data_IF_621085162897
#
_entry.id   IF_621085162897
#
_cell.length_a   1.000
_cell.length_b   1.000
_cell.length_c   1.000
_cell.angle_alpha   90.00
_cell.angle_beta   90.00
_cell.angle_gamma   90.00
#
_symmetry.space_group_name_H-M   'P 1'
#
loop_
_entity.id
_entity.type
_entity.pdbx_description
1 polymer ?
#
# COMPACT_ATOMS: atom_id res chain seq x y z
N UNK A 1 -5.71 9.09 28.99
CA UNK A 1 -7.16 8.28 28.16
C UNK A 1 -8.35 8.56 28.28
N UNK A 2 -8.63 9.14 29.64
CA UNK A 2 -9.77 9.68 29.79
C UNK A 2 -10.31 10.99 29.59
N UNK A 3 -9.15 11.92 28.98
CA UNK A 3 -9.10 13.00 28.53
C UNK A 3 -9.51 13.00 26.89
N UNK A 4 -9.25 11.84 26.50
CA UNK A 4 -9.55 11.12 24.82
C UNK A 4 -10.81 11.25 25.04
N UNK A 5 -11.71 9.90 25.91
CA UNK A 5 -12.88 9.47 25.89
C UNK A 5 -13.64 10.97 26.13
N UNK A 6 -13.43 11.63 27.25
CA UNK A 6 -14.43 13.34 27.89
C UNK A 6 -14.38 13.95 25.95
N UNK A 7 -13.31 14.21 25.49
CA UNK A 7 -13.19 14.78 24.15
C UNK A 7 -14.13 14.29 22.69
N UNK A 8 -14.18 12.89 22.73
CA UNK A 8 -14.59 11.96 21.55
C UNK A 8 -16.35 11.35 22.28
N UNK A 9 -16.82 12.15 23.33
CA UNK A 9 -18.18 12.39 23.61
C UNK A 9 -18.95 13.21 22.14
N UNK A 10 -20.04 12.89 22.16
CA UNK A 10 -21.15 13.53 21.20
C UNK A 10 -21.00 15.11 21.04
N UNK A 11 -20.59 15.72 20.03
CA UNK A 11 -20.73 16.74 19.97
C UNK A 11 -21.81 17.81 19.65
N UNK A 12 -22.20 18.53 20.41
CA UNK A 12 -23.40 19.63 19.99
C UNK A 12 -23.39 20.38 18.45
N UNK A 13 -22.06 20.33 17.95
CA UNK A 13 -22.05 20.79 16.31
C UNK A 13 -21.06 20.30 15.27
N UNK A 14 -20.98 20.18 14.38
CA UNK A 14 -19.87 19.93 13.60
C UNK A 14 -18.55 20.49 14.16
N UNK A 15 -18.53 22.17 13.87
CA UNK A 15 -17.65 22.71 14.33
C UNK A 15 -16.90 22.64 15.57
N UNK A 16 -17.41 21.98 16.90
CA UNK A 16 -16.99 21.67 18.23
C UNK A 16 -16.36 20.10 18.12
N UNK A 17 -17.13 19.48 16.72
CA UNK A 17 -16.74 18.02 16.79
C UNK A 17 -15.08 18.18 15.89
N UNK A 18 -14.94 19.56 15.27
CA UNK A 18 -13.54 19.48 14.39
C UNK A 18 -12.58 19.96 15.91
N UNK A 19 -13.01 20.72 16.57
CA UNK A 19 -12.00 22.13 17.43
C UNK A 19 -11.95 20.65 18.79
N UNK A 20 -11.92 19.36 18.93
CA UNK A 20 -12.37 18.28 19.47
C UNK A 20 -11.40 17.31 18.79
N UNK A 21 -11.52 16.97 17.58
CA UNK A 21 -10.51 16.62 17.11
C UNK A 21 -9.31 17.19 17.26
N UNK A 22 -9.37 18.25 16.85
CA UNK A 22 -7.71 18.72 17.24
C UNK A 22 -7.05 18.81 18.23
N UNK A 23 -8.03 18.62 19.15
CA UNK A 23 -6.80 18.02 20.80
C UNK A 23 -6.83 16.97 21.01
N UNK A 24 -7.81 16.08 20.31
CA UNK A 24 -7.66 14.83 20.80
C UNK A 24 -6.32 13.79 19.93
N UNK A 25 -6.06 14.40 18.79
CA UNK A 25 -4.92 13.82 17.73
C UNK A 25 -3.48 13.88 18.57
N UNK A 26 -2.98 15.15 19.11
CA UNK A 26 -1.69 15.28 20.30
C UNK A 26 -1.71 14.29 20.89
N UNK A 27 -3.08 13.84 22.10
CA UNK A 27 -3.56 12.77 22.86
C UNK A 27 -2.94 11.24 22.29
N UNK A 28 -3.36 11.25 21.15
CA UNK A 28 -3.25 10.14 20.53
C UNK A 28 -1.95 9.90 20.31
N UNK A 29 -1.12 10.74 19.80
CA UNK A 29 0.20 10.44 19.19
C UNK A 29 1.33 9.99 20.85
N UNK A 30 1.00 10.98 21.89
CA UNK A 30 1.70 10.90 23.11
C UNK A 30 1.11 9.49 23.80
N UNK A 31 0.27 9.25 23.37
CA UNK A 31 -0.15 7.68 23.82
C UNK A 31 0.54 7.04 22.98
N UNK A 32 0.22 7.06 21.43
CA UNK A 32 2.07 5.81 21.06
C UNK A 32 2.83 6.05 21.18
N UNK A 33 3.25 6.61 21.82
CA UNK A 33 4.96 6.88 22.35
C UNK A 33 4.92 6.53 23.49
N UNK A 34 4.27 5.91 24.56
CA UNK A 34 3.74 5.81 25.97
C UNK A 34 4.90 4.62 26.05
N UNK A 35 5.46 3.64 24.90
CA UNK A 35 6.19 2.13 25.15
C UNK A 35 5.60 0.91 25.30
N UNK A 36 6.13 -0.02 25.27
CA UNK A 36 5.20 -1.52 25.78
C UNK A 36 5.00 -1.27 26.80
N UNK A 37 5.19 -0.63 27.67
CA UNK A 37 4.36 -1.17 29.23
C UNK A 37 3.05 -0.43 29.56
N UNK A 38 2.88 0.39 28.50
CA UNK A 38 1.97 1.04 28.19
C UNK A 38 0.31 -0.32 27.39
N UNK A 39 0.80 -1.03 26.98
CA UNK A 39 0.10 -2.23 26.43
C UNK A 39 -1.18 -2.40 27.06
N UNK A 40 -1.16 -3.36 28.19
CA UNK A 40 -1.84 -3.62 28.78
C UNK A 40 -2.96 -2.46 29.37
N UNK A 41 -2.68 -1.63 29.55
CA UNK A 41 -3.69 -0.71 29.79
C UNK A 41 -4.11 -0.31 28.66
N UNK A 42 -4.11 0.21 27.29
CA UNK A 42 -4.86 0.61 26.47
C UNK A 42 -5.64 -0.74 25.53
N UNK A 43 -5.24 -1.63 26.15
CA UNK A 43 -5.80 -2.94 25.50
C UNK A 43 -6.83 -2.97 26.51
N UNK A 44 -6.79 -3.00 28.37
CA UNK A 44 -8.21 -3.00 28.65
C UNK A 44 -9.10 -2.21 28.77
N UNK A 45 -8.12 -0.65 27.89
CA UNK A 45 -9.28 0.49 27.61
C UNK A 45 -9.78 0.39 25.90
N UNK A 46 -9.18 -0.02 25.43
CA UNK A 46 -9.90 -0.86 23.87
C UNK A 46 -11.05 -2.05 24.28
N UNK A 47 -11.21 -2.72 24.87
CA UNK A 47 -12.16 -4.08 25.56
C UNK A 47 -13.16 -3.01 26.08
N UNK A 48 -12.75 -2.30 26.87
CA UNK A 48 -14.21 -1.84 27.93
C UNK A 48 -15.17 -0.32 27.56
N UNK A 49 -14.30 0.29 25.85
CA UNK A 49 -14.78 1.57 25.83
C UNK A 49 -16.23 1.43 24.56
N UNK A 50 -17.83 1.63 25.37
CA UNK A 50 -18.37 1.84 24.28
C UNK A 50 -18.54 2.40 23.22
N UNK A 51 -18.03 3.69 23.16
CA UNK A 51 -17.82 4.46 22.20
C UNK A 51 -17.21 3.90 21.55
N UNK A 52 -17.56 4.09 20.14
CA UNK A 52 -16.89 3.05 18.51
C UNK A 52 -15.46 4.07 17.90
N UNK A 53 -15.96 5.51 18.05
CA UNK A 53 -15.22 6.45 17.71
C UNK A 53 -13.61 6.67 18.82
N UNK A 54 -14.22 6.43 19.97
CA UNK A 54 -12.85 6.61 21.18
C UNK A 54 -12.30 5.40 21.31
N UNK A 55 -12.75 4.34 20.81
CA UNK A 55 -12.13 3.23 20.96
C UNK A 55 -11.33 3.06 19.42
N UNK A 56 -11.56 3.60 18.06
CA UNK A 56 -10.81 3.58 17.16
C UNK A 56 -9.43 4.37 17.55
N UNK A 57 -9.95 5.85 18.37
CA UNK A 57 -8.97 6.07 18.54
C UNK A 57 -7.43 5.97 19.38
N UNK A 58 -8.27 4.54 20.34
CA UNK A 58 -7.21 4.09 21.56
C UNK A 58 -6.35 2.77 20.29
N UNK A 59 -7.16 2.40 19.42
CA UNK A 59 -7.07 1.15 18.30
C UNK A 59 -5.65 2.10 17.46
N UNK A 60 -5.64 3.28 17.17
CA UNK A 60 -4.91 3.82 16.37
C UNK A 60 -3.68 4.39 17.03
N UNK A 61 -3.76 4.65 18.09
CA UNK A 61 -2.41 4.80 19.10
C UNK A 61 -1.72 3.36 19.96
N UNK A 62 -2.74 2.12 19.87
CA UNK A 62 -1.76 1.10 20.25
C UNK A 62 -1.02 0.97 18.82
N UNK A 63 -1.49 0.76 17.49
CA UNK A 63 -0.80 0.53 16.55
C UNK A 63 0.45 1.30 16.28
N UNK A 64 0.77 2.02 16.91
CA UNK A 64 2.26 2.94 17.08
C UNK A 64 3.44 2.63 18.25
N UNK A 65 2.89 1.22 19.06
CA UNK A 65 3.64 0.93 19.67
C UNK A 65 4.15 -0.17 19.72
N UNK A 66 5.63 -0.27 19.01
CA UNK A 66 5.82 -1.75 18.74
C UNK A 66 5.75 -3.07 19.93
N UNK A 67 5.85 -4.25 18.89
CA UNK A 67 5.44 -5.47 19.51
C UNK A 67 4.88 -6.29 18.93
N UNK A 68 5.26 -8.10 18.80
CA UNK A 68 4.25 -8.67 18.36
C UNK A 68 2.87 -8.93 19.07
N UNK A 69 2.68 -8.66 20.45
CA UNK A 69 1.75 -8.61 21.77
C UNK A 69 0.50 -7.71 20.74
N UNK A 70 0.60 -6.72 20.31
CA UNK A 70 0.52 -5.45 19.61
C UNK A 70 -0.27 -5.88 18.30
N UNK A 71 0.62 -6.59 17.53
CA UNK A 71 0.03 -7.11 16.09
C UNK A 71 -0.87 -8.12 16.62
N UNK A 72 -0.74 -9.60 17.39
CA UNK A 72 -1.43 -10.45 17.83
C UNK A 72 -3.06 -9.44 18.26
N UNK A 73 -3.14 -8.74 18.83
CA UNK A 73 -4.29 -8.04 19.49
C UNK A 73 -4.87 -7.27 18.38
N UNK A 74 -3.91 -6.54 17.10
CA UNK A 74 -4.85 -5.64 16.32
C UNK A 74 -5.15 -7.16 15.40
N UNK A 75 -4.50 -7.82 14.83
CA UNK A 75 -4.94 -8.96 13.97
C UNK A 75 -5.97 -9.82 14.78
N UNK A 76 -6.30 -9.79 15.93
CA UNK A 76 -7.89 -10.51 16.40
C UNK A 76 -9.02 -9.56 15.77
N UNK A 77 -8.60 -8.00 16.62
CA UNK A 77 -9.64 -6.92 15.87
C UNK A 77 -9.54 -7.04 14.82
N UNK A 78 -8.88 -7.28 13.80
CA UNK A 78 -8.91 -6.97 12.55
C UNK A 78 -9.74 -8.32 12.02
N UNK A 79 -9.77 -9.47 12.44
CA UNK A 79 -10.45 -10.59 11.98
C UNK A 79 -11.90 -10.64 12.45
N UNK A 80 -12.16 -10.18 13.76
CA UNK A 80 -13.46 -10.72 14.23
C UNK A 80 -14.11 -9.51 14.91
N UNK A 81 -13.82 -8.53 15.12
CA UNK A 81 -14.44 -7.45 15.32
C UNK A 81 -15.08 -6.38 14.37
N UNK A 82 -16.33 -6.43 14.54
CA UNK A 82 -17.13 -5.42 13.33
C UNK A 82 -16.94 -4.01 14.03
N UNK A 83 -17.06 -3.35 14.65
CA UNK A 83 -16.27 -1.66 14.58
C UNK A 83 -15.00 -1.64 14.82
N UNK A 84 -14.11 -2.14 15.39
CA UNK A 84 -12.72 -1.81 15.57
C UNK A 84 -11.75 -2.24 14.26
N UNK A 85 -12.31 -3.70 13.14
CA UNK A 85 -11.63 -4.16 12.30
C UNK A 85 -11.15 -3.26 11.45
N UNK A 86 -11.82 -2.55 10.95
CA UNK A 86 -11.28 -1.76 9.92
C UNK A 86 -10.04 -1.01 10.23
N UNK A 87 -9.89 -0.05 11.46
CA UNK A 87 -8.98 1.01 12.30
C UNK A 87 -7.62 0.05 12.36
N UNK A 88 -7.98 -1.82 12.76
CA UNK A 88 -6.93 -2.39 13.04
C UNK A 88 -6.70 -3.01 11.89
N UNK A 89 -7.28 -3.25 11.13
CA UNK A 89 -6.59 -3.22 9.68
C UNK A 89 -5.69 -2.12 8.80
N UNK A 90 -6.13 -1.16 9.14
CA UNK A 90 -5.06 0.03 8.51
C UNK A 90 -3.78 0.04 9.18
N UNK A 91 -3.74 -0.36 10.82
CA UNK A 91 -3.04 -0.02 11.62
C UNK A 91 -2.03 -1.15 11.02
N UNK A 92 -2.56 -2.15 11.12
CA UNK A 92 -1.75 -3.28 10.76
C UNK A 92 -1.34 -3.01 9.38
N UNK A 93 -1.77 -2.54 8.23
CA UNK A 93 -0.64 -2.17 7.01
C UNK A 93 0.22 -1.30 7.16
N UNK A 94 0.05 -0.07 8.15
CA UNK A 94 1.15 0.69 8.33
C UNK A 94 2.00 0.38 9.33
N UNK A 95 1.69 -1.01 10.21
CA UNK A 95 2.77 -1.43 11.49
C UNK A 95 3.35 -2.21 10.18
N UNK A 96 3.28 -2.77 9.40
CA UNK A 96 4.23 -3.61 8.34
C UNK A 96 5.06 -3.34 7.55
N UNK A 97 4.79 -1.98 7.38
CA UNK A 97 6.18 -1.11 6.59
C UNK A 97 6.70 -0.54 7.25
N UNK A 98 6.32 -0.31 8.68
CA UNK A 98 6.91 0.61 9.80
C UNK A 98 8.63 -0.37 10.73
N UNK A 99 7.40 -1.47 11.07
CA UNK A 99 7.87 -2.41 12.72
C UNK A 99 8.48 -3.75 11.15
N UNK A 100 8.15 -3.37 10.26
CA UNK A 100 8.34 -5.04 8.86
C UNK A 100 7.67 -6.15 9.36
N UNK A 101 7.47 -7.64 8.53
CA UNK A 101 6.22 -8.77 8.72
C UNK A 101 6.33 -9.14 9.88
N UNK A 102 5.12 -9.97 10.08
CA UNK A 102 4.86 -10.53 11.36
C UNK A 102 5.83 -11.53 11.88
N UNK A 103 6.71 -11.50 13.14
CA UNK A 103 7.53 -12.72 13.58
C UNK A 103 7.02 -13.64 14.24
N UNK A 104 5.48 -14.02 14.22
CA UNK A 104 4.99 -14.99 14.12
C UNK A 104 3.79 -16.01 13.59
N UNK A 105 3.98 -17.02 13.07
CA UNK A 105 2.50 -17.82 12.62
C UNK A 105 1.48 -17.76 12.92
N UNK A 106 0.59 -16.71 11.89
CA UNK A 106 -0.25 -16.56 12.40
C UNK A 106 -1.08 -17.60 12.06
N UNK A 107 -2.47 -17.50 13.00
CA UNK A 107 -3.43 -18.48 13.66
C UNK A 107 -4.44 -19.48 12.47
N UNK A 108 -4.17 -20.35 12.06
CA UNK A 108 -5.47 -20.94 10.55
C UNK A 108 -6.73 -19.92 10.76
N UNK A 109 -7.49 -19.99 11.77
CA UNK A 109 -8.78 -19.45 11.57
C UNK A 109 -8.79 -18.00 11.74
N UNK A 110 -6.97 -17.00 11.79
CA UNK A 110 -7.18 -16.15 11.53
C UNK A 110 -7.02 -15.52 9.81
N UNK A 111 -5.80 -16.59 9.79
CA UNK A 111 -5.51 -16.77 8.07
C UNK A 111 -6.95 -17.11 7.16
N UNK A 112 -8.05 -17.75 7.53
CA UNK A 112 -9.12 -18.02 6.80
C UNK A 112 -10.13 -17.14 6.88
N UNK A 113 -10.22 -16.30 7.61
CA UNK A 113 -10.86 -15.16 8.05
C UNK A 113 -10.45 -14.30 6.88
N UNK A 114 -9.36 -14.00 6.82
CA UNK A 114 -8.58 -13.06 5.76
C UNK A 114 -8.64 -13.15 4.48
N UNK A 115 -8.60 -14.68 4.31
CA UNK A 115 -9.12 -15.17 2.83
C UNK A 115 -10.28 -15.03 2.14
N UNK A 116 -11.56 -15.25 3.06
CA UNK A 116 -12.20 -15.12 3.20
C UNK A 116 -12.74 -13.35 2.76
N UNK A 117 -11.94 -12.62 3.21
CA UNK A 117 -11.92 -11.07 3.61
C UNK A 117 -11.33 -10.90 1.73
N UNK A 118 -10.62 -11.30 1.38
CA UNK A 118 -9.93 -11.26 -0.14
C UNK A 118 -11.30 -11.56 -0.94
N UNK A 119 -11.64 -12.97 -0.72
CA UNK A 119 -13.11 -13.61 -1.57
C UNK A 119 -14.10 -12.30 -1.74
N UNK A 120 -14.51 -12.19 -0.21
CA UNK A 120 -16.03 -11.74 -0.64
C UNK A 120 -16.30 -10.53 -0.29
N UNK A 121 -15.04 -9.65 0.13
CA UNK A 121 -15.51 -8.01 0.36
C UNK A 121 -15.83 -7.28 -1.19
N UNK A 122 -16.39 -6.28 -1.15
CA UNK A 122 -16.13 -5.80 -2.55
C UNK A 122 -14.51 -5.25 -2.47
N UNK A 123 -14.17 -5.23 -3.73
CA UNK A 123 -13.01 -5.11 -4.45
C UNK A 123 -11.97 -4.09 -3.77
N UNK A 124 -12.74 -2.90 -3.29
CA UNK A 124 -12.04 -2.22 -2.59
C UNK A 124 -11.58 -2.27 -0.76
N UNK A 125 -12.40 -3.11 -0.67
CA UNK A 125 -12.22 -3.43 0.71
C UNK A 125 -11.39 -4.39 1.10
N UNK A 126 -10.82 -5.44 -0.03
CA UNK A 126 -10.00 -6.10 -0.07
C UNK A 126 -8.44 -6.17 -0.04
N UNK A 127 -7.84 -4.55 -0.68
CA UNK A 127 -6.68 -4.12 -0.35
C UNK A 127 -6.09 -4.87 0.91
N UNK A 128 -6.57 -4.14 2.05
CA UNK A 128 -5.91 -3.81 3.87
C UNK A 128 -5.55 -5.70 3.91
N UNK A 129 -6.55 -6.54 3.87
CA UNK A 129 -6.65 -8.08 3.93
C UNK A 129 -5.48 -8.88 3.20
N UNK A 130 -5.35 -8.30 1.65
CA UNK A 130 -4.11 -8.90 1.13
C UNK A 130 -2.67 -7.90 1.13
N UNK A 131 -2.96 -7.15 1.93
CA UNK A 131 -1.49 -6.60 2.10
C UNK A 131 -1.23 -7.18 3.53
N UNK A 132 -2.33 -7.66 4.49
CA UNK A 132 -1.63 -7.77 5.50
C UNK A 132 -1.19 -9.92 5.13
N UNK A 133 -1.85 -10.49 4.24
CA UNK A 133 -1.89 -11.46 4.16
C UNK A 133 -0.01 -11.78 3.57
N UNK A 134 0.19 -11.06 2.81
CA UNK A 134 1.50 -11.31 1.93
C UNK A 134 2.74 -10.57 3.22
N UNK A 135 2.29 -9.93 4.27
CA UNK A 135 3.58 -10.13 5.59
C UNK A 135 3.69 -11.12 6.28
N UNK A 136 2.14 -12.09 6.11
CA UNK A 136 2.51 -13.46 6.94
C UNK A 136 3.64 -14.51 6.61
N UNK A 137 4.67 -14.23 6.49
CA UNK A 137 5.65 -14.72 5.85
C UNK A 137 5.91 -16.02 7.05
N UNK A 138 5.30 -16.47 8.37
CA UNK A 138 5.34 -17.72 9.05
C UNK A 138 4.34 -18.94 8.35
N UNK A 139 3.24 -18.38 7.46
CA UNK A 139 2.39 -18.98 7.21
C UNK A 139 2.58 -19.38 5.80
N UNK A 140 1.98 -20.68 4.99
CA UNK A 140 1.91 -20.91 3.70
C UNK A 140 2.02 -20.20 2.93
N UNK A 141 2.73 -19.97 1.88
CA UNK A 141 2.16 -18.53 1.04
C UNK A 141 1.59 -19.40 -0.06
N UNK A 142 1.30 -20.51 -0.72
CA UNK A 142 0.78 -20.69 -1.71
C UNK A 142 -0.70 -20.99 -1.56
N UNK A 143 -1.52 -21.03 -0.72
CA UNK A 143 -2.85 -20.48 -0.55
C UNK A 143 -3.44 -18.97 -0.74
N UNK A 144 -2.22 -18.41 -0.19
CA UNK A 144 -2.52 -16.59 -0.09
C UNK A 144 -2.51 -16.66 -1.82
N UNK A 145 -1.27 -16.66 -2.24
CA UNK A 145 -0.95 -16.04 -3.66
C UNK A 145 -2.38 -16.72 -4.67
N UNK A 146 -2.74 -17.85 -4.67
CA UNK A 146 -3.70 -18.10 -5.24
C UNK A 146 -4.55 -17.63 -5.12
N UNK A 147 -5.48 -17.54 -4.03
CA UNK A 147 -6.65 -16.80 -3.56
C UNK A 147 -6.39 -14.96 -4.07
N UNK A 148 -5.21 -14.57 -3.61
CA UNK A 148 -4.90 -13.26 -4.40
C UNK A 148 -5.41 -12.87 -5.68
N UNK A 149 -4.28 -14.07 -6.51
CA UNK A 149 -4.46 -14.00 -7.90
C UNK A 149 -5.73 -14.31 -8.39
N UNK A 150 -6.23 -15.14 -8.35
CA UNK A 150 -7.69 -15.60 -8.53
C UNK A 150 -8.98 -14.27 -7.98
N UNK A 151 -8.50 -13.73 -7.05
CA UNK A 151 -9.44 -12.21 -7.23
C UNK A 151 -9.06 -11.58 -8.21
N UNK A 152 -7.74 -11.19 -8.40
CA UNK A 152 -7.49 -10.32 -9.45
C UNK A 152 -7.60 -10.44 -11.02
N UNK A 153 -7.52 -11.59 -10.97
CA UNK A 153 -8.11 -12.19 -12.63
C UNK A 153 -9.25 -11.63 -12.62
N UNK A 154 -10.10 -11.79 -11.56
CA UNK A 154 -11.85 -11.44 -12.19
C UNK A 154 -11.74 -9.78 -11.61
N UNK A 155 -11.48 -9.64 -10.90
CA UNK A 155 -11.79 -8.11 -10.94
C UNK A 155 -11.22 -7.44 -12.60
N UNK A 156 -9.54 -7.66 -13.20
CA UNK A 156 -9.34 -7.28 -14.31
C UNK A 156 -10.14 -7.46 -15.58
N UNK A 157 -11.08 -8.68 -15.61
CA UNK A 157 -11.66 -9.20 -16.33
C UNK A 157 -13.49 -8.72 -16.50
N UNK A 158 -13.77 -8.12 -15.04
CA UNK A 158 -15.17 -8.03 -14.30
C UNK A 158 -15.25 -7.20 -13.48
N UNK A 159 -14.49 -5.85 -13.55
CA UNK A 159 -14.53 -4.75 -12.23
C UNK A 159 -15.74 -4.54 -11.72
N UNK A 160 -15.89 -4.57 -10.31
CA UNK A 160 -16.54 -4.60 -9.31
C UNK A 160 -17.42 -2.79 -9.57
N UNK A 161 -18.40 -2.67 -9.03
CA UNK A 161 -19.17 -1.29 -9.29
C UNK A 161 -18.10 0.00 -8.80
N UNK A 162 -17.85 0.95 -9.53
CA UNK A 162 -16.20 1.83 -8.91
C UNK A 162 -16.76 3.19 -9.09
N UNK A 163 -17.10 3.53 -7.55
CA UNK A 163 -17.57 4.77 -6.77
C UNK A 163 -16.61 5.41 -6.98
N UNK A 164 -16.17 6.67 -7.66
CA UNK A 164 -15.02 7.98 -7.73
C UNK A 164 -14.40 7.54 -5.94
N UNK A 165 -12.86 7.37 -6.59
CA UNK A 165 -12.15 7.49 -5.21
C UNK A 165 -11.58 9.10 -4.87
N UNK A 166 -12.38 9.81 -4.19
CA UNK A 166 -12.29 11.10 -3.64
C UNK A 166 -10.30 11.27 -3.53
N UNK A 167 -9.63 10.16 -3.18
CA UNK A 167 -8.28 10.36 -2.62
C UNK A 167 -7.20 9.72 -3.84
N UNK A 168 -7.45 9.46 -4.72
CA UNK A 168 -6.73 9.26 -5.82
C UNK A 168 -6.60 10.12 -6.69
N UNK A 169 -5.17 9.88 -7.39
CA UNK A 169 -5.15 10.68 -8.66
C UNK A 169 -5.03 9.62 -10.08
N UNK A 170 -5.32 8.56 -9.33
CA UNK A 170 -5.79 7.33 -10.58
C UNK A 170 -7.45 7.11 -10.58
N UNK A 171 -7.56 6.70 -12.41
CA UNK A 171 -8.81 6.40 -12.20
C UNK A 171 -9.54 5.30 -11.12
N UNK A 172 -11.14 5.37 -11.01
CA UNK A 172 -11.01 4.13 -9.89
C UNK A 172 -10.97 2.49 -10.50
N UNK A 173 -11.08 2.64 -11.79
CA UNK A 173 -10.28 1.02 -11.61
C UNK A 173 -9.01 0.81 -11.77
N UNK A 174 -7.90 1.76 -12.32
CA UNK A 174 -6.82 2.13 -11.71
C UNK A 174 -6.49 1.90 -9.93
N UNK A 175 -6.82 2.72 -9.79
CA UNK A 175 -6.78 2.63 -7.98
C UNK A 175 -7.02 1.31 -7.24
N UNK A 176 -8.27 0.71 -7.60
CA UNK A 176 -9.09 -0.77 -7.60
C UNK A 176 -8.00 -1.74 -7.62
N UNK A 177 -7.09 -1.83 -8.46
CA UNK A 177 -6.14 -2.55 -9.39
C UNK A 177 -5.22 -2.97 -8.78
N UNK A 178 -4.50 -1.25 -8.25
CA UNK A 178 -3.39 -0.84 -7.93
C UNK A 178 -3.16 -1.43 -6.33
N UNK A 179 -4.15 -1.58 -5.67
CA UNK A 179 -4.09 -2.43 -4.52
C UNK A 179 -3.38 -3.98 -4.31
N UNK A 180 -4.27 -4.76 -5.46
CA UNK A 180 -3.43 -5.64 -5.56
C UNK A 180 -2.26 -5.70 -6.18
N UNK A 181 -1.50 -4.66 -7.15
CA UNK A 181 -0.61 -4.96 -7.09
C UNK A 181 0.38 -4.57 -6.10
N UNK A 182 -0.01 -3.52 -4.80
CA UNK A 182 0.52 -3.13 -4.04
C UNK A 182 0.52 -4.59 -3.39
N UNK A 183 -0.10 -5.33 -2.73
CA UNK A 183 -0.02 -6.76 -2.01
C UNK A 183 1.08 -7.57 -2.99
N UNK A 184 0.59 -7.39 -4.36
CA UNK A 184 1.63 -8.62 -4.85
C UNK A 184 3.58 -8.55 -4.46
N UNK A 185 3.65 -7.10 -4.40
CA UNK A 185 5.11 -7.13 -4.39
C UNK A 185 5.30 -7.07 -2.88
N UNK A 186 4.61 -7.70 -1.72
CA UNK A 186 5.06 -8.17 -0.35
C UNK A 186 5.42 -9.96 -0.97
N UNK A 187 4.90 -10.47 -1.55
CA UNK A 187 4.71 -12.02 -1.96
C UNK A 187 5.20 -12.36 -3.36
N UNK A 188 6.72 -11.78 -3.26
CA UNK A 188 7.10 -11.97 -4.88
C UNK A 188 7.72 -13.53 -5.29
N UNK A 189 8.07 -14.52 -3.73
CA UNK A 189 8.42 -15.82 -4.06
C UNK A 189 7.09 -16.72 -4.36
N UNK A 190 5.87 -16.43 -4.32
CA UNK A 190 5.63 -17.12 -3.97
C UNK A 190 3.76 -16.96 -5.25
N UNK A 191 3.62 -15.52 -5.92
CA UNK A 191 3.16 -14.83 -6.80
C UNK A 191 4.20 -14.95 -8.16
N UNK A 192 5.49 -14.66 -7.96
CA UNK A 192 6.27 -14.57 -9.58
C UNK A 192 5.67 -15.91 -10.60
N UNK A 193 5.94 -17.02 -10.04
CA UNK A 193 5.69 -18.21 -10.81
C UNK A 193 4.04 -18.55 -11.59
N UNK A 194 3.37 -17.98 -10.54
CA UNK A 194 1.64 -17.82 -10.96
C UNK A 194 1.28 -17.09 -11.65
N UNK A 195 2.04 -15.68 -11.59
CA UNK A 195 1.79 -14.93 -12.97
C UNK A 195 2.11 -15.00 -14.13
N UNK A 196 4.07 -15.93 -14.28
CA UNK A 196 4.09 -15.89 -15.62
C UNK A 196 3.67 -16.90 -15.77
N UNK A 197 2.77 -18.29 -14.94
CA UNK A 197 1.61 -19.10 -16.15
C UNK A 197 0.45 -18.15 -16.46
N UNK A 198 -0.32 -17.60 -15.61
CA UNK A 198 -0.87 -17.09 -16.32
C UNK A 198 -0.86 -15.82 -16.84
N UNK A 199 0.55 -14.91 -17.66
CA UNK A 199 1.05 -14.29 -18.15
C UNK A 199 0.49 -14.87 -19.62
N UNK A 200 1.49 -16.03 -19.64
CA UNK A 200 1.86 -16.84 -21.37
C UNK A 200 0.05 -17.31 -21.38
N UNK A 201 -0.34 -17.78 -20.33
CA UNK A 201 -2.20 -17.90 -20.99
C UNK A 201 -2.80 -17.02 -21.78
N UNK A 202 -2.79 -15.90 -21.06
CA UNK A 202 -3.12 -14.59 -21.56
C UNK A 202 -3.13 -14.14 -22.91
N UNK A 203 -1.60 -14.52 -23.03
CA UNK A 203 -0.89 -13.88 -24.40
C UNK A 203 -1.13 -14.99 -25.34
N UNK A 204 -1.32 -16.46 -25.17
CA UNK A 204 -1.59 -17.49 -25.85
C UNK A 204 -2.96 -17.86 -25.97
N UNK A 205 -4.51 -16.92 -25.32
CA UNK A 205 -5.62 -16.87 -25.31
C UNK A 205 -5.86 -15.12 -26.88
N UNK A 206 -4.92 -14.25 -26.57
CA UNK A 206 -4.70 -12.78 -27.01
C UNK A 206 -5.88 -12.37 -26.24
N UNK A 207 -5.56 -12.54 -25.01
CA UNK A 207 -6.57 -11.55 -24.21
C UNK A 207 -5.34 -10.61 -23.94
N UNK A 208 -4.89 -9.03 -24.13
CA UNK A 208 -3.73 -8.16 -23.94
C UNK A 208 -4.19 -7.51 -23.15
N UNK A 209 -5.33 -7.31 -22.67
CA UNK A 209 -5.97 -6.09 -21.30
C UNK A 209 -4.99 -7.58 -20.15
N UNK A 210 -5.82 -8.73 -19.90
CA UNK A 210 -5.15 -9.57 -19.21
C UNK A 210 -3.90 -9.57 -19.17
N UNK A 211 -3.25 -10.18 -20.25
CA UNK A 211 -1.52 -9.82 -20.25
C UNK A 211 -0.89 -8.52 -19.39
N UNK A 212 -1.20 -7.48 -20.15
CA UNK A 212 -0.95 -6.42 -19.88
C UNK A 212 -0.81 -5.75 -17.92
N UNK A 213 -2.10 -6.29 -17.66
CA UNK A 213 -2.27 -6.27 -16.31
C UNK A 213 -1.12 -7.29 -15.54
N UNK A 214 -1.07 -8.53 -15.92
CA UNK A 214 -0.41 -9.48 -15.29
C UNK A 214 1.01 -8.78 -15.45
N UNK A 215 1.63 -8.52 -16.73
CA UNK A 215 2.76 -8.08 -16.77
C UNK A 215 3.02 -7.01 -15.58
N UNK A 216 2.10 -6.21 -15.22
CA UNK A 216 2.31 -5.29 -14.25
C UNK A 216 2.26 -5.37 -12.93
N UNK A 217 1.79 -6.71 -12.68
CA UNK A 217 2.07 -7.59 -11.75
C UNK A 217 3.20 -8.00 -11.24
N UNK A 218 4.08 -9.23 -12.32
CA UNK A 218 5.22 -9.29 -12.68
C UNK A 218 6.29 -8.40 -11.93
N UNK A 219 6.31 -7.06 -12.89
CA UNK A 219 6.78 -5.46 -12.40
C UNK A 219 7.21 -5.55 -10.91
N UNK A 220 5.56 -5.15 -10.35
CA UNK A 220 5.77 -4.94 -8.72
C UNK A 220 6.24 -6.61 -8.10
N UNK A 221 6.30 -7.64 -8.24
CA UNK A 221 6.87 -8.44 -7.84
C UNK A 221 8.83 -8.29 -7.59
N UNK A 222 8.99 -7.39 -9.07
CA UNK A 222 9.87 -7.38 -8.80
C UNK A 222 10.84 -8.07 -10.16
N UNK A 223 10.20 -8.91 -10.94
CA UNK A 223 10.43 -9.46 -12.13
C UNK A 223 11.29 -9.18 -12.91
N UNK A 224 12.53 -9.18 -13.24
CA UNK A 224 13.62 -8.49 -14.21
C UNK A 224 12.85 -8.89 -15.40
N UNK A 225 12.30 -10.05 -15.72
CA UNK A 225 11.77 -10.40 -16.84
C UNK A 225 10.76 -9.54 -17.54
N UNK A 226 9.96 -9.11 -16.81
CA UNK A 226 8.96 -7.70 -16.90
C UNK A 226 9.34 -6.60 -17.62
N UNK A 227 10.63 -5.93 -17.34
CA UNK A 227 11.08 -4.91 -17.95
C UNK A 227 11.15 -4.94 -19.12
N UNK A 228 11.50 -5.06 -20.50
CA UNK A 228 11.22 -4.37 -21.77
C UNK A 228 10.06 -4.04 -22.18
N UNK A 229 8.94 -5.42 -22.00
CA UNK A 229 7.62 -5.16 -22.10
C UNK A 229 7.42 -3.69 -21.31
N UNK A 230 7.37 -3.67 -20.22
CA UNK A 230 6.96 -2.50 -18.82
C UNK A 230 7.33 -1.31 -19.85
N UNK A 231 8.09 -1.30 -20.08
CA UNK A 231 9.00 -0.20 -21.07
C UNK A 231 8.20 0.75 -21.97
N UNK A 232 7.53 -0.33 -22.88
CA UNK A 232 6.79 0.05 -23.87
C UNK A 232 5.21 0.72 -23.32
N UNK A 233 4.85 0.07 -22.06
CA UNK A 233 3.76 0.77 -21.47
C UNK A 233 3.36 2.13 -21.20
N UNK A 234 5.19 2.28 -20.29
CA UNK A 234 5.77 2.92 -19.74
C UNK A 234 5.84 4.39 -20.89
N UNK A 235 6.09 4.36 -21.76
CA UNK A 235 6.01 5.28 -22.92
C UNK A 235 5.31 5.70 -24.60
N UNK A 236 4.20 4.66 -24.00
CA UNK A 236 3.51 4.45 -25.00
C UNK A 236 2.15 3.84 -25.14
N UNK A 237 1.61 3.35 -23.53
CA UNK A 237 0.03 3.77 -23.43
C UNK A 237 -0.70 4.38 -23.07
N UNK A 238 -1.93 4.52 -24.13
CA UNK A 238 -2.81 5.82 -24.07
C UNK A 238 -3.28 5.79 -22.90
N UNK A 239 -3.90 5.34 -22.21
CA UNK A 239 -4.12 5.12 -20.61
C UNK A 239 -3.09 5.80 -19.69
N UNK A 240 -3.20 7.32 -19.59
CA UNK A 240 -2.48 7.94 -18.46
C UNK A 240 -2.55 7.31 -16.50
N UNK A 241 -3.24 6.67 -16.28
CA UNK A 241 -3.07 5.66 -15.28
C UNK A 241 -2.21 4.67 -15.12
N UNK A 242 -2.63 4.20 -16.68
CA UNK A 242 -2.09 2.85 -16.10
C UNK A 242 -0.21 3.11 -16.83
N UNK A 243 0.07 4.06 -17.24
CA UNK A 243 1.32 4.63 -17.26
C UNK A 243 1.89 4.82 -15.90
N UNK A 244 1.04 5.64 -15.09
CA UNK A 244 1.54 5.77 -13.58
C UNK A 244 2.22 4.21 -13.01
N UNK A 245 0.90 3.58 -13.39
CA UNK A 245 1.40 1.85 -12.74
C UNK A 245 2.68 1.26 -13.00
N UNK A 246 2.69 1.74 -14.72
CA UNK A 246 3.42 1.00 -15.24
C UNK A 246 4.92 1.81 -14.80
N UNK A 247 5.19 2.74 -14.36
CA UNK A 247 6.46 3.19 -14.08
C UNK A 247 6.85 2.79 -12.70
N UNK A 248 5.78 2.65 -11.89
CA UNK A 248 6.41 1.84 -10.18
C UNK A 248 6.97 0.37 -10.81
N UNK A 249 5.90 -0.52 -11.64
CA UNK A 249 6.38 -1.75 -11.81
C UNK A 249 7.28 -1.19 -12.59
N UNK A 250 7.73 -0.78 -13.36
CA UNK A 250 9.34 -0.85 -14.05
C UNK A 250 10.38 -0.34 -13.33
N UNK A 251 10.27 0.57 -12.79
CA UNK A 251 11.24 0.95 -11.76
C UNK A 251 11.65 -0.59 -10.52
N UNK A 252 11.03 -1.59 -10.85
CA UNK A 252 10.77 -2.70 -9.68
C UNK A 252 11.60 -3.76 -10.05
N UNK A 253 11.08 -4.05 -11.32
CA UNK A 253 11.61 -4.82 -12.26
C UNK A 253 13.26 -4.82 -12.92
N UNK A 254 13.32 -2.89 -13.14
CA UNK A 254 14.42 -2.80 -13.33
C UNK A 254 15.78 -1.89 -12.58
N UNK A 255 15.29 -1.63 -11.52
CA UNK A 255 15.82 -1.16 -11.12
C UNK A 255 16.86 0.32 -11.11
N UNK A 256 17.88 0.32 -10.87
CA UNK A 256 18.72 1.44 -11.85
C UNK A 256 18.47 1.33 -12.96
N UNK A 257 18.22 0.45 -13.55
CA UNK A 257 18.05 0.48 -15.27
C UNK A 257 16.90 1.55 -15.76
N UNK A 258 16.17 1.39 -14.51
CA UNK A 258 14.92 2.50 -14.90
C UNK A 258 15.44 3.77 -15.06
N UNK A 259 16.22 4.35 -14.95
CA UNK A 259 16.57 5.75 -14.80
C UNK A 259 16.86 6.47 -16.41
N UNK A 260 17.43 6.19 -17.18
CA UNK A 260 17.72 6.36 -18.67
C UNK A 260 15.81 6.39 -18.95
N UNK A 261 15.24 5.84 -18.72
CA UNK A 261 13.69 5.82 -19.28
C UNK A 261 12.62 7.02 -18.39
N UNK A 262 12.91 6.84 -17.13
CA UNK A 262 12.15 7.57 -16.34
C UNK A 262 12.38 9.02 -15.97
N UNK A 263 13.99 9.57 -16.22
CA UNK A 263 14.61 10.93 -16.21
C UNK A 263 13.80 11.89 -17.30
N UNK A 264 13.78 11.39 -18.48
CA UNK A 264 12.84 12.05 -19.61
C UNK A 264 11.43 12.40 -18.98
N UNK A 265 10.69 11.37 -18.45
CA UNK A 265 9.46 11.76 -17.79
C UNK A 265 9.25 13.16 -17.10
N UNK A 266 10.35 13.70 -16.56
CA UNK A 266 9.95 14.56 -15.61
C UNK A 266 10.11 16.15 -16.45
N UNK A 267 9.62 15.65 -17.71
CA UNK A 267 9.34 17.24 -18.22
C UNK A 267 7.68 16.66 -18.97
N UNK A 268 7.31 15.66 -18.59
CA UNK A 268 6.22 15.10 -18.65
C UNK A 268 4.82 15.89 -18.36
N UNK A 269 4.03 16.45 -18.98
CA UNK A 269 3.28 17.33 -18.44
C UNK A 269 1.48 17.09 -18.51
N UNK A 270 1.37 15.87 -18.56
CA UNK A 270 -0.08 14.80 -18.64
C UNK A 270 -0.37 15.04 -17.26
N UNK A 271 -1.89 15.78 -17.35
CA UNK A 271 -2.54 16.41 -16.52
C UNK A 271 -3.90 15.29 -15.63
N UNK A 272 -3.94 15.58 -15.21
CA UNK A 272 -5.08 14.49 -14.66
C UNK A 272 -6.03 15.51 -14.19
N UNK A 273 -8.02 14.89 -13.90
CA UNK A 273 -8.70 15.30 -13.50
C UNK A 273 -9.23 14.99 -11.80
N UNK A 274 -7.89 14.30 -11.32
CA UNK A 274 -8.24 13.75 -10.12
C UNK A 274 -7.45 14.69 -9.58
N UNK A 275 -7.87 16.03 -8.07
CA UNK A 275 -6.49 16.81 -7.72
C UNK A 275 -6.46 17.40 -8.50
N UNK A 276 -7.26 18.00 -9.14
CA UNK A 276 -6.43 19.15 -10.02
C UNK A 276 -6.23 20.59 -8.89
N UNK A 277 -6.77 20.69 -8.04
CA UNK A 277 -6.78 21.95 -6.98
C UNK A 277 -5.36 21.07 -6.50
N UNK A 278 -5.22 20.21 -6.66
CA UNK A 278 -3.17 20.22 -5.52
C UNK A 278 -2.17 20.28 -6.62
N UNK A 279 -1.70 21.49 -6.60
CA UNK A 279 -0.53 21.01 -7.76
C UNK A 279 0.35 20.41 -7.66
N UNK A 280 1.02 19.52 -6.89
CA UNK A 280 1.83 18.56 -6.91
C UNK A 280 1.19 17.24 -7.25
N UNK A 281 -0.01 16.97 -7.57
CA UNK A 281 -0.72 15.97 -8.21
C UNK A 281 -1.05 16.07 -9.24
N UNK A 282 -1.39 17.42 -9.53
CA UNK A 282 -1.64 18.38 -11.16
C UNK A 282 -0.77 17.09 -12.56
N UNK A 283 0.59 16.96 -12.54
CA UNK A 283 1.30 16.64 -13.33
C UNK A 283 1.75 15.22 -12.96
N UNK A 284 0.68 14.07 -12.87
CA UNK A 284 0.83 12.88 -12.74
C UNK A 284 1.79 12.12 -13.08
N UNK A 285 2.26 12.16 -14.36
CA UNK A 285 3.45 10.95 -14.64
C UNK A 285 4.60 11.38 -14.50
N UNK A 286 4.59 13.10 -14.65
CA UNK A 286 6.19 13.96 -13.72
C UNK A 286 6.48 13.66 -12.29
N UNK A 287 5.36 13.48 -11.71
CA UNK A 287 5.46 12.76 -10.37
C UNK A 287 5.65 12.06 -9.67
N UNK A 288 4.85 10.92 -10.66
CA UNK A 288 5.27 9.64 -10.43
C UNK A 288 6.64 8.89 -10.84
N UNK A 289 7.20 9.23 -11.80
CA UNK A 289 8.45 9.49 -12.08
C UNK A 289 9.36 9.95 -11.55
N UNK A 290 9.27 11.05 -10.73
CA UNK A 290 10.10 11.81 -9.70
C UNK A 290 9.78 10.70 -8.72
N UNK A 291 8.85 10.35 -8.04
CA UNK A 291 9.15 9.91 -6.86
C UNK A 291 9.35 8.03 -7.18
N UNK A 292 9.72 7.42 -7.87
CA UNK A 292 10.21 6.31 -8.72
C UNK A 292 11.69 6.44 -8.76
N UNK A 293 12.02 7.75 -9.08
CA UNK A 293 13.76 8.25 -8.99
C UNK A 293 14.04 8.50 -7.80
N UNK A 294 13.74 9.06 -6.83
CA UNK A 294 13.77 9.34 -5.83
C UNK A 294 13.86 8.50 -4.79
N UNK A 295 12.97 6.87 -5.02
CA UNK A 295 13.01 5.92 -4.47
C UNK A 295 14.50 5.18 -4.72
N UNK A 296 15.03 5.10 -6.35
CA UNK A 296 16.33 4.74 -6.43
C UNK A 296 17.17 5.33 -6.04
N UNK A 297 16.96 6.77 -5.79
CA UNK A 297 18.54 7.45 -4.97
C UNK A 297 18.62 6.55 -3.72
N UNK A 298 16.93 6.68 -2.79
CA UNK A 298 17.29 6.52 -1.47
C UNK A 298 18.17 4.66 -1.47
N UNK A 299 17.75 3.85 -2.25
CA UNK A 299 18.60 2.56 -2.50
C UNK A 299 19.65 2.70 -2.81
N UNK A 300 20.23 3.68 -3.45
CA UNK A 300 21.47 3.37 -3.63
C UNK A 300 22.68 4.38 -2.83
N UNK A 301 21.87 5.50 -1.93
CA UNK A 301 23.15 6.52 -1.04
C UNK A 301 22.37 6.52 0.01
N UNK A 302 20.93 5.74 0.46
CA UNK A 302 20.37 6.21 1.81
C UNK A 302 19.66 7.62 2.05
N UNK A 303 18.78 7.77 2.88
CA UNK A 303 17.56 8.60 2.91
C UNK A 303 18.16 9.87 3.21
N UNK A 304 19.63 10.24 3.90
CA UNK A 304 20.25 11.39 4.77
C UNK A 304 20.68 11.99 3.45
N UNK A 305 21.18 11.49 2.43
CA UNK A 305 22.07 12.04 1.44
C UNK A 305 21.10 12.91 0.29
N UNK A 306 20.10 12.84 0.34
CA UNK A 306 19.07 12.94 -0.73
C UNK A 306 17.59 14.69 -0.45
N UNK A 307 18.44 15.29 -1.24
CA UNK A 307 17.81 16.66 -0.73
C UNK A 307 17.27 16.59 -2.47
N UNK A 308 16.33 17.92 -2.82
CA UNK A 308 16.09 18.51 -4.24
C UNK A 308 17.02 18.87 -4.86
N UNK A 309 18.35 19.76 -3.83
CA UNK A 309 19.38 20.04 -4.55
C UNK A 309 20.18 19.46 -4.90
N UNK A 310 20.38 18.41 -4.35
CA UNK A 310 21.45 17.19 -5.23
C UNK A 310 20.79 16.31 -5.87
N UNK A 311 19.56 16.21 -6.33
CA UNK A 311 18.81 15.16 -7.14
C UNK A 311 19.24 15.06 -8.20
N UNK A 312 19.47 16.34 -9.29
CA UNK A 312 20.21 16.18 -10.62
C UNK A 312 21.49 15.40 -10.18
N UNK A 313 22.61 15.72 -9.57
CA UNK A 313 23.54 15.16 -9.61
C UNK A 313 24.19 13.53 -8.66
N UNK A 314 22.82 13.29 -8.10
CA UNK A 314 22.86 12.00 -7.66
C UNK A 314 22.10 10.87 -8.67
N UNK A 315 21.04 11.63 -9.63
CA UNK A 315 20.93 11.01 -10.77
C UNK A 315 22.13 10.59 -11.62
N UNK A 316 23.06 11.59 -11.96
CA UNK A 316 23.84 11.49 -12.90
C UNK A 316 24.66 10.49 -12.09
N UNK A 317 25.16 10.32 -10.81
CA UNK A 317 25.80 9.34 -10.21
C UNK A 317 25.59 8.18 -10.34
N UNK A 318 24.63 8.00 -10.10
CA UNK A 318 23.84 6.34 -10.15
C UNK A 318 23.82 6.34 -11.54
N UNK A 319 23.74 6.77 -13.12
CA UNK A 319 23.77 6.68 -13.97
C UNK A 319 25.39 6.18 -14.28
N UNK A 320 26.06 6.50 -13.73
CA UNK A 320 27.61 6.19 -13.94
C UNK A 320 28.18 4.95 -12.67
N UNK A 321 27.15 4.61 -12.17
CA UNK A 321 27.62 3.68 -11.59
C UNK A 321 28.20 3.70 -10.33
N UNK A 322 28.40 5.03 -9.73
CA UNK A 322 28.90 5.99 -8.77
C UNK A 322 27.88 4.72 -7.47
N UNK A 323 28.99 4.75 -6.44
CA UNK A 323 28.56 4.02 -4.92
C UNK A 323 28.72 5.08 -3.80
N UNK A 324 28.16 5.15 -2.94
CA UNK A 324 28.65 6.30 -1.98
C UNK A 324 29.67 5.91 -1.19
N UNK A 325 30.60 6.53 -0.76
CA UNK A 325 31.90 6.32 -0.09
C UNK A 325 30.93 5.77 1.28
N UNK A 326 31.84 4.58 1.20
CA UNK A 326 31.89 3.82 2.75
C UNK A 326 32.10 4.45 4.39
#
# INVERSE_FOLDING_TARGET
MDAIHALMGEPDSQDSGEAAWNQVLPLREQLGKSGPEAVPAIVSRIENEPNTRTRAVFVYALGMIPGEEVDRFLLRLFCFDRTAGHVAGFQLVWRTEHFGPFTFRVPDEQMEAMLDMVRDRPAMGAGDPMRILGKCHGNEQAPIAKTVLERFLKEVKAPDDLAPVGVSYLSPRTSMLNKFLLAFGHMPEGMVPLLREAHVTAEREGDRELAKWLLMALGFCGDGGAGDALREIVLHDTDRYVRCLAIRAYRRAAGVKAVPVLRPLLEDTTETEYHADFPPARLIIQNTARAMLMSILRESFGEKEISYEKFEALLDAVERGETPPK
#
